data_IF_916886549998
#
_entry.id   IF_916886549998
#
_cell.length_a   1.000
_cell.length_b   1.000
_cell.length_c   1.000
_cell.angle_alpha   90.00
_cell.angle_beta   90.00
_cell.angle_gamma   90.00
#
_symmetry.space_group_name_H-M   'P 1'
#
loop_
_entity.id
_entity.type
_entity.pdbx_description
1 polymer ?
#
# COMPACT_ATOMS: atom_id res chain seq x y z
N UNK A 1 15.40 -17.06 6.71
CA UNK A 1 15.13 -16.96 8.24
C UNK A 1 13.77 -16.63 8.23
N UNK A 2 13.54 -18.07 8.56
CA UNK A 2 12.08 -18.01 8.99
C UNK A 2 11.55 -17.75 10.39
N UNK A 3 11.00 -16.68 10.57
CA UNK A 3 10.37 -16.34 11.80
C UNK A 3 9.65 -17.09 12.39
N UNK A 4 9.92 -18.04 13.64
CA UNK A 4 9.36 -18.98 14.23
C UNK A 4 7.43 -19.65 14.08
N UNK A 5 6.76 -17.62 14.10
CA UNK A 5 5.55 -17.73 14.66
C UNK A 5 5.35 -16.60 13.31
N UNK A 6 5.81 -16.46 12.35
CA UNK A 6 5.44 -16.06 11.38
C UNK A 6 4.02 -15.28 11.31
N UNK A 7 3.22 -16.51 11.17
CA UNK A 7 1.82 -16.70 10.97
C UNK A 7 0.71 -16.24 11.76
N UNK A 8 1.23 -16.34 13.09
CA UNK A 8 0.85 -15.15 14.18
C UNK A 8 0.99 -13.75 13.79
N UNK A 9 1.95 -13.04 12.99
CA UNK A 9 2.34 -11.89 12.98
C UNK A 9 1.27 -11.58 11.66
N UNK A 10 1.11 -12.42 10.38
CA UNK A 10 0.49 -12.09 9.20
C UNK A 10 -1.05 -11.62 10.12
N UNK A 11 -1.78 -13.08 10.45
CA UNK A 11 -3.08 -13.51 11.38
C UNK A 11 -3.37 -11.98 12.02
N UNK A 12 -2.56 -11.60 12.98
CA UNK A 12 -2.85 -10.39 13.59
C UNK A 12 -3.00 -9.14 12.66
N UNK A 13 -1.57 -8.85 11.86
CA UNK A 13 -1.95 -8.18 10.94
C UNK A 13 -3.26 -7.81 10.07
N UNK A 14 -3.62 -9.04 9.56
CA UNK A 14 -5.16 -9.21 8.71
C UNK A 14 -5.98 -8.93 9.69
N UNK A 15 -6.26 -9.31 11.02
CA UNK A 15 -7.08 -8.90 11.87
C UNK A 15 -7.90 -7.51 12.22
N UNK A 16 -6.30 -6.64 11.73
CA UNK A 16 -6.59 -5.02 11.83
C UNK A 16 -7.76 -4.61 10.82
N UNK A 17 -7.74 -5.56 9.58
CA UNK A 17 -9.15 -5.08 8.68
C UNK A 17 -10.28 -5.05 8.96
N UNK A 18 -10.92 -6.10 10.18
CA UNK A 18 -12.10 -6.16 10.64
C UNK A 18 -12.14 -5.09 11.29
N UNK A 19 -11.79 -3.95 11.66
CA UNK A 19 -11.78 -2.71 11.89
C UNK A 19 -12.30 -1.76 10.75
N UNK A 20 -13.20 -0.87 10.23
CA UNK A 20 -13.51 -0.28 9.79
C UNK A 20 -12.32 1.19 9.64
N UNK A 21 -11.72 1.12 8.34
CA UNK A 21 -10.38 2.55 8.51
C UNK A 21 -11.36 3.93 8.99
N UNK A 22 -12.47 4.16 8.64
CA UNK A 22 -13.75 5.09 8.94
C UNK A 22 -13.55 5.21 10.21
N UNK A 23 -14.07 4.58 11.00
CA UNK A 23 -14.05 4.67 12.51
C UNK A 23 -12.70 5.03 13.26
N UNK A 24 -11.36 4.20 12.73
CA UNK A 24 -10.14 5.01 13.26
C UNK A 24 -9.95 6.91 12.65
N UNK A 25 -11.14 6.84 11.86
CA UNK A 25 -10.31 8.50 11.21
C UNK A 25 -10.27 10.21 12.08
N UNK A 26 -11.45 9.15 13.43
CA UNK A 26 -11.48 10.74 14.13
C UNK A 26 -10.32 10.76 15.46
N UNK A 27 -9.89 9.25 15.82
CA UNK A 27 -8.89 9.31 16.86
C UNK A 27 -7.67 9.45 15.97
N UNK A 28 -7.24 9.27 14.82
CA UNK A 28 -6.05 9.13 14.21
C UNK A 28 -6.18 10.99 14.11
N UNK A 29 -7.06 11.41 13.53
CA UNK A 29 -6.78 13.20 13.84
C UNK A 29 -6.27 13.08 14.82
N UNK A 30 -6.91 13.44 16.09
CA UNK A 30 -6.89 13.54 17.35
C UNK A 30 -5.11 13.24 17.96
N UNK A 31 -4.93 11.86 16.95
CA UNK A 31 -3.33 11.55 17.32
C UNK A 31 -2.39 12.64 17.21
N UNK A 32 -2.81 12.57 15.54
CA UNK A 32 -1.66 13.71 14.77
C UNK A 32 -1.99 15.09 15.00
N UNK A 33 -2.98 15.82 15.60
CA UNK A 33 -3.05 17.35 16.59
C UNK A 33 -2.15 16.87 17.76
N UNK A 34 -2.23 15.75 18.52
CA UNK A 34 -1.35 16.05 20.06
C UNK A 34 0.30 15.63 19.30
N UNK A 35 0.79 15.25 18.02
CA UNK A 35 2.18 15.28 17.72
C UNK A 35 2.22 16.62 16.64
N UNK A 36 1.36 17.37 16.93
CA UNK A 36 1.50 18.90 16.08
C UNK A 36 1.63 18.48 14.50
N UNK A 37 0.95 17.59 14.00
CA UNK A 37 1.08 16.97 12.31
C UNK A 37 -0.34 17.52 12.09
N UNK A 38 -1.23 18.22 12.72
CA UNK A 38 -2.44 18.87 11.64
C UNK A 38 -1.93 19.76 10.73
N UNK A 39 -2.90 19.53 10.08
CA UNK A 39 -2.52 20.41 8.41
C UNK A 39 -1.40 19.71 7.94
N UNK A 40 -0.86 18.56 8.13
CA UNK A 40 0.83 18.41 7.63
C UNK A 40 0.35 17.18 6.80
N UNK A 41 1.01 16.92 5.43
CA UNK A 41 0.93 15.43 4.82
C UNK A 41 1.72 14.55 5.14
N UNK A 42 2.46 14.49 6.49
CA UNK A 42 3.05 13.66 7.24
C UNK A 42 1.82 12.75 7.54
N UNK A 43 1.08 13.72 8.24
CA UNK A 43 -0.12 12.61 8.79
C UNK A 43 -0.93 12.46 7.81
N UNK A 44 -1.30 12.33 6.80
CA UNK A 44 -1.79 11.57 5.64
C UNK A 44 -1.18 10.49 5.70
N UNK A 45 0.56 10.23 5.34
CA UNK A 45 1.61 9.24 4.97
C UNK A 45 0.95 8.14 6.19
N UNK A 46 1.17 8.69 7.40
CA UNK A 46 1.08 8.09 8.37
C UNK A 46 0.37 7.26 8.75
N UNK A 47 -0.82 7.63 8.65
CA UNK A 47 -2.65 6.84 8.04
C UNK A 47 -2.02 5.85 7.06
N UNK A 48 -2.11 6.13 5.87
CA UNK A 48 -1.73 5.52 4.89
C UNK A 48 -0.66 4.23 4.81
N UNK A 49 0.56 4.46 5.72
CA UNK A 49 1.43 3.24 5.91
C UNK A 49 1.01 2.67 7.04
N UNK A 50 -0.05 3.03 7.84
CA UNK A 50 -0.69 1.77 8.81
C UNK A 50 -1.93 1.42 8.32
N UNK A 51 -2.41 1.81 6.99
CA UNK A 51 -3.24 0.63 6.32
C UNK A 51 -2.69 -0.05 5.44
N UNK A 52 -1.77 0.47 4.59
CA UNK A 52 -1.05 -0.49 3.77
C UNK A 52 -0.51 -1.55 4.71
N UNK A 53 0.26 -1.94 5.62
CA UNK A 53 1.41 -2.17 6.44
C UNK A 53 0.60 -3.85 6.57
N UNK A 54 -0.58 -3.85 6.84
CA UNK A 54 -0.92 -5.37 7.49
C UNK A 54 -0.76 -6.38 5.93
N UNK A 55 -1.73 -5.74 4.87
CA UNK A 55 -1.05 -6.28 3.63
C UNK A 55 -0.06 -6.62 2.93
N UNK A 56 0.99 -5.69 3.22
CA UNK A 56 2.29 -5.76 2.98
C UNK A 56 2.98 -7.26 3.65
N UNK A 57 2.86 -7.04 5.01
CA UNK A 57 3.12 -7.90 5.82
C UNK A 57 2.66 -9.53 5.29
N UNK A 58 1.39 -9.89 5.16
CA UNK A 58 0.66 -10.57 4.12
C UNK A 58 1.57 -11.45 2.91
N UNK A 59 1.38 -10.39 2.36
CA UNK A 59 1.84 -10.96 0.94
C UNK A 59 3.39 -10.92 0.83
N UNK A 60 4.38 -10.53 1.63
CA UNK A 60 5.45 -10.48 1.65
C UNK A 60 6.40 -11.94 2.15
N UNK A 61 4.78 -12.40 3.20
CA UNK A 61 5.21 -13.42 4.14
C UNK A 61 4.57 -14.69 3.30
N UNK A 62 3.41 -15.07 2.58
CA UNK A 62 3.46 -15.67 1.61
C UNK A 62 4.22 -15.67 0.59
N UNK A 63 4.65 -14.67 0.07
CA UNK A 63 6.08 -15.06 -1.11
C UNK A 63 6.89 -15.45 -1.01
N UNK A 64 7.21 -14.98 0.61
CA UNK A 64 8.92 -15.40 1.13
C UNK A 64 8.65 -17.26 1.54
N UNK A 65 7.44 -17.79 1.39
CA UNK A 65 7.24 -18.99 1.94
C UNK A 65 7.52 -19.84 0.90
N UNK A 66 7.26 -19.39 -0.66
CA UNK A 66 7.45 -19.87 -1.74
C UNK A 66 9.08 -20.05 -1.97
N UNK A 67 9.66 -19.60 -1.63
CA UNK A 67 11.13 -19.53 -1.67
C UNK A 67 11.74 -20.85 -1.05
N UNK A 68 12.13 -21.61 -1.65
CA UNK A 68 12.56 -22.97 -1.30
C UNK A 68 14.08 -22.59 -0.36
N UNK A 69 14.05 -23.57 1.22
CA UNK A 69 14.93 -23.43 2.17
C UNK A 69 16.55 -23.57 1.61
N UNK A 70 16.43 -24.39 0.72
CA UNK A 70 17.91 -24.72 -0.07
C UNK A 70 18.89 -23.72 -0.73
N UNK A 71 18.31 -22.58 -1.03
CA UNK A 71 18.64 -21.32 -1.78
C UNK A 71 19.36 -20.82 -0.72
N UNK A 72 18.40 -20.49 0.77
CA UNK A 72 19.30 -19.91 1.86
C UNK A 72 20.44 -20.40 2.09
N UNK A 73 20.04 -22.37 2.02
CA UNK A 73 21.33 -22.73 2.78
C UNK A 73 23.10 -22.63 1.86
N UNK A 74 22.65 -23.36 0.64
CA UNK A 74 23.72 -22.95 -0.66
C UNK A 74 23.93 -21.79 -0.69
N UNK A 75 23.74 -20.37 -0.27
CA UNK A 75 24.17 -19.24 0.03
C UNK A 75 25.09 -19.04 1.43
N UNK A 76 24.93 -20.07 2.24
CA UNK A 76 25.84 -19.69 3.32
C UNK A 76 26.69 -20.98 3.59
N UNK A 77 26.58 -21.60 2.50
CA UNK A 77 27.83 -22.47 2.39
C UNK A 77 28.57 -22.12 1.54
N UNK A 78 28.23 -21.14 0.42
CA UNK A 78 28.83 -20.32 -0.17
C UNK A 78 29.84 -19.06 0.74
N UNK A 79 29.84 -19.22 1.51
CA UNK A 79 30.02 -18.19 2.44
C UNK A 79 29.67 -16.47 2.66
N UNK A 80 27.92 -16.17 2.02
CA UNK A 80 27.27 -15.24 1.74
C UNK A 80 26.81 -15.14 3.27
N UNK A 81 26.88 -13.61 3.62
CA UNK A 81 26.47 -12.78 4.92
C UNK A 81 24.91 -13.09 4.75
N UNK A 82 24.41 -12.67 5.73
CA UNK A 82 23.07 -12.39 6.40
C UNK A 82 22.71 -11.43 5.12
N UNK A 83 23.06 -10.50 5.39
CA UNK A 83 22.61 -9.12 4.48
C UNK A 83 22.82 -9.43 2.31
N UNK A 84 23.99 -9.90 2.47
CA UNK A 84 24.55 -10.41 1.23
C UNK A 84 23.15 -11.27 0.78
N UNK A 85 22.86 -12.28 1.33
CA UNK A 85 21.50 -13.45 0.98
C UNK A 85 20.39 -12.40 0.86
N UNK A 86 20.06 -11.50 1.73
CA UNK A 86 19.02 -10.31 1.83
C UNK A 86 19.15 -9.51 0.40
N UNK A 87 20.37 -9.11 0.37
CA UNK A 87 20.16 -8.37 -1.05
C UNK A 87 20.24 -8.91 -2.10
N UNK A 88 20.80 -10.12 -2.25
CA UNK A 88 21.42 -10.02 -3.75
C UNK A 88 20.60 -11.63 -4.00
N UNK A 89 19.82 -12.08 -2.91
CA UNK A 89 19.06 -13.33 -3.53
C UNK A 89 17.85 -13.08 -2.97
N UNK A 90 17.32 -12.80 -1.66
CA UNK A 90 15.71 -12.46 -1.62
C UNK A 90 15.03 -11.29 -2.09
N UNK A 91 15.94 -10.06 -2.07
CA UNK A 91 15.04 -8.96 -2.64
C UNK A 91 14.56 -9.05 -3.89
N UNK A 92 16.03 -9.50 -5.04
CA UNK A 92 15.09 -9.99 -6.20
C UNK A 92 14.37 -10.97 -6.29
N UNK A 93 14.53 -11.87 -5.99
CA UNK A 93 13.39 -12.71 -5.94
C UNK A 93 12.03 -12.45 -5.46
N UNK A 94 11.79 -11.32 -4.24
CA UNK A 94 10.59 -10.58 -4.07
C UNK A 94 9.82 -9.44 -4.73
N UNK A 95 11.12 -9.18 -6.20
CA UNK A 95 10.64 -8.32 -6.46
C UNK A 95 9.02 -8.30 -7.53
N UNK A 96 8.70 -9.46 -7.46
CA UNK A 96 7.12 -9.19 -8.10
C UNK A 96 6.27 -8.85 -6.82
N UNK A 97 6.86 -9.36 -5.28
CA UNK A 97 5.97 -9.31 -4.79
C UNK A 97 6.03 -7.51 -4.02
N UNK A 98 7.20 -6.92 -4.09
CA UNK A 98 7.49 -5.64 -3.54
C UNK A 98 6.49 -4.76 -4.81
N UNK A 99 6.63 -5.44 -6.28
CA UNK A 99 5.82 -4.52 -7.27
C UNK A 99 3.83 -4.33 -7.05
N UNK A 100 3.53 -6.24 -6.53
CA UNK A 100 2.17 -6.25 -6.03
C UNK A 100 2.21 -5.02 -4.94
N UNK A 101 2.51 -5.19 -3.73
CA UNK A 101 2.72 -4.41 -2.88
C UNK A 101 2.78 -2.64 -2.99
N UNK A 102 3.93 -2.69 -3.84
CA UNK A 102 3.90 -1.00 -4.18
C UNK A 102 2.81 -0.63 -5.30
N UNK A 103 2.17 -1.33 -5.47
CA UNK A 103 0.90 -0.83 -6.75
C UNK A 103 0.20 -1.06 -5.29
N UNK A 104 -0.51 -1.91 -4.74
CA UNK A 104 -1.60 -1.78 -3.67
C UNK A 104 -1.77 0.05 -2.77
N UNK A 105 0.03 0.07 -2.32
CA UNK A 105 0.16 1.16 -1.46
C UNK A 105 -0.20 2.01 -2.66
N UNK A 106 0.31 2.63 -3.90
CA UNK A 106 -0.23 3.94 -4.70
C UNK A 106 -1.61 3.86 -4.78
N UNK A 107 -2.14 2.68 -5.14
CA UNK A 107 -3.44 3.06 -5.99
C UNK A 107 -4.52 3.52 -4.40
N UNK A 108 -4.47 2.76 -2.93
CA UNK A 108 -4.87 3.11 -1.52
C UNK A 108 -4.77 4.49 -1.26
N UNK A 109 -3.49 5.29 -2.31
CA UNK A 109 -2.80 6.43 -1.23
C UNK A 109 -3.52 7.22 -2.57
N UNK A 110 -3.47 6.95 -3.62
CA UNK A 110 -4.43 7.44 -5.13
C UNK A 110 -5.84 7.77 -4.88
N UNK A 111 -6.58 7.11 -4.07
CA UNK A 111 -7.78 6.49 -4.03
C UNK A 111 -8.61 7.21 -2.46
N UNK A 112 -7.24 7.59 -1.60
CA UNK A 112 -7.83 8.11 -0.46
C UNK A 112 -8.61 9.27 -0.35
N UNK A 113 -9.76 9.42 0.46
CA UNK A 113 -10.29 10.33 0.51
C UNK A 113 -10.48 11.31 1.90
N UNK A 114 -10.68 10.15 2.51
CA UNK A 114 -11.75 10.36 4.11
C UNK A 114 -10.45 11.01 5.04
N UNK A 115 -9.14 10.27 5.39
CA UNK A 115 -7.70 10.81 5.79
C UNK A 115 -7.38 12.25 5.72
N UNK A 116 -7.48 12.03 3.73
CA UNK A 116 -6.65 13.39 3.34
C UNK A 116 -7.84 14.63 3.32
N UNK A 117 -9.25 14.94 3.86
CA UNK A 117 -10.41 15.33 3.88
C UNK A 117 -10.08 15.48 5.59
N UNK A 118 -9.67 15.10 6.14
CA UNK A 118 -9.63 15.28 7.83
C UNK A 118 -8.54 16.04 8.14
N UNK A 119 -7.41 15.22 7.57
CA UNK A 119 -5.94 15.83 8.23
C UNK A 119 -5.58 17.28 7.57
N UNK A 120 -5.61 17.20 6.33
CA UNK A 120 -5.44 18.13 5.67
C UNK A 120 -6.44 19.21 5.57
N UNK A 121 -6.71 20.30 6.15
CA UNK A 121 -7.61 21.63 6.04
C UNK A 121 -7.02 22.98 5.20
N UNK A 122 -6.48 23.16 4.62
CA UNK A 122 -5.82 24.23 4.08
C UNK A 122 -6.02 23.78 2.35
N UNK A 123 -6.74 24.54 1.44
CA UNK A 123 -6.91 24.96 0.31
C UNK A 123 -5.21 24.37 -0.50
N UNK A 124 -4.21 24.91 0.18
CA UNK A 124 -2.92 24.49 -0.89
C UNK A 124 -2.65 22.84 -0.40
N UNK A 125 -2.89 22.04 0.22
CA UNK A 125 -2.97 20.91 0.65
C UNK A 125 -4.16 20.07 0.14
N UNK A 126 -4.89 20.36 -0.55
CA UNK A 126 -6.01 20.01 -1.30
C UNK A 126 -5.89 18.69 -1.97
N UNK A 127 -5.91 17.92 -1.77
CA UNK A 127 -5.83 16.71 -3.28
C UNK A 127 -6.95 16.21 -4.25
N UNK A 128 -6.30 15.77 -5.08
CA UNK A 128 -7.67 15.61 -5.92
C UNK A 128 -9.10 14.88 -5.78
N UNK A 129 -9.02 14.06 -4.93
CA UNK A 129 -10.48 13.46 -4.25
C UNK A 129 -11.48 14.28 -3.61
N UNK A 130 -10.22 15.11 -3.07
CA UNK A 130 -10.95 16.21 -1.96
C UNK A 130 -11.41 17.40 -2.56
N UNK A 131 -10.92 17.49 -3.91
CA UNK A 131 -11.29 18.62 -4.61
C UNK A 131 -12.73 18.08 -5.17
N UNK A 132 -12.90 17.14 -6.11
CA UNK A 132 -13.29 16.53 -6.75
C UNK A 132 -14.81 16.49 -5.83
N UNK A 133 -14.79 16.34 -4.42
CA UNK A 133 -15.76 15.70 -4.07
C UNK A 133 -16.57 17.27 -3.15
N UNK A 134 -16.19 18.94 -3.47
CA UNK A 134 -16.20 20.03 -3.30
C UNK A 134 -17.25 20.28 -4.67
N UNK A 135 -17.06 19.88 -5.53
CA UNK A 135 -17.70 20.45 -6.64
C UNK A 135 -18.94 19.96 -6.79
N UNK A 136 -19.52 18.53 -5.70
CA UNK A 136 -20.43 18.10 -5.47
C UNK A 136 -21.55 18.58 -4.35
N UNK A 137 -20.99 19.65 -4.25
CA UNK A 137 -21.83 20.05 -3.08
C UNK A 137 -22.19 21.84 -3.30
N UNK A 138 -22.16 22.18 -4.60
CA UNK A 138 -22.48 23.39 -5.26
C UNK A 138 -23.78 23.11 -6.13
N UNK A 139 -24.47 24.32 -5.98
CA UNK A 139 -25.96 24.08 -6.55
C UNK A 139 -25.66 24.32 -8.25
N UNK A 140 -24.63 24.79 -8.72
CA UNK A 140 -24.13 24.85 -9.72
C UNK A 140 -22.65 23.94 -10.62
N UNK A 141 -23.14 22.53 -9.84
CA UNK A 141 -21.67 21.95 -10.06
C UNK A 141 -22.28 21.94 -11.83
N UNK A 142 -20.20 22.22 -12.01
CA UNK A 142 -19.81 22.22 -13.39
C UNK A 142 -19.86 20.84 -13.57
N UNK A 143 -20.48 19.74 -14.11
CA UNK A 143 -20.31 18.30 -14.32
C UNK A 143 -19.41 18.44 -15.87
N UNK A 144 -19.42 19.16 -16.81
CA UNK A 144 -18.38 19.10 -18.06
C UNK A 144 -16.79 19.22 -16.68
N UNK A 145 -16.60 20.02 -16.32
CA UNK A 145 -15.06 20.34 -15.25
C UNK A 145 -14.66 18.61 -15.07
N UNK A 146 -15.95 17.98 -13.91
CA UNK A 146 -15.96 16.86 -12.86
C UNK A 146 -15.64 16.02 -13.64
N UNK A 147 -16.17 15.82 -14.69
CA UNK A 147 -15.68 14.91 -15.85
C UNK A 147 -14.29 14.84 -16.57
N UNK A 148 -14.60 15.86 -16.51
CA UNK A 148 -13.08 16.05 -17.55
C UNK A 148 -11.76 16.01 -16.09
N UNK A 149 -11.83 16.63 -15.27
CA UNK A 149 -11.27 15.91 -14.19
C UNK A 149 -10.40 14.51 -13.76
N UNK A 150 -12.75 13.73 -13.56
CA UNK A 150 -11.77 12.30 -13.34
C UNK A 150 -11.26 11.87 -14.08
N UNK A 151 -11.27 11.80 -15.79
CA UNK A 151 -10.58 11.33 -16.77
C UNK A 151 -9.04 11.44 -17.15
N UNK A 152 -8.81 12.40 -16.45
CA UNK A 152 -7.57 13.40 -16.12
C UNK A 152 -6.79 12.28 -14.77
N UNK A 153 -7.92 12.39 -14.22
CA UNK A 153 -7.40 12.17 -12.45
C UNK A 153 -7.12 10.48 -12.83
N UNK A 154 -8.01 9.67 -13.82
CA UNK A 154 -7.60 8.31 -13.77
C UNK A 154 -6.72 7.92 -14.68
N UNK A 155 -6.03 8.86 -15.72
CA UNK A 155 -5.06 7.91 -16.36
C UNK A 155 -3.99 7.49 -15.68
N UNK A 156 -3.12 8.08 -14.31
CA UNK A 156 -1.86 7.80 -14.34
C UNK A 156 -2.07 6.53 -13.44
N UNK A 157 -3.20 6.10 -12.54
CA UNK A 157 -3.34 4.70 -12.53
C UNK A 157 -3.45 3.73 -13.37
N UNK A 158 -4.00 4.08 -14.33
CA UNK A 158 -4.32 3.14 -15.82
C UNK A 158 -2.53 2.67 -16.22
N UNK A 159 -1.99 3.66 -16.14
CA UNK A 159 -0.89 3.93 -16.90
C UNK A 159 0.09 2.95 -16.45
N UNK A 160 -0.16 3.02 -14.71
CA UNK A 160 0.87 2.77 -13.86
C UNK A 160 0.45 0.54 -14.00
N UNK A 161 -1.13 0.95 -13.59
CA UNK A 161 -1.42 -0.86 -13.96
C UNK A 161 -0.69 -1.75 -15.30
N UNK A 162 -0.70 -0.82 -16.57
CA UNK A 162 -0.22 -1.46 -17.35
C UNK A 162 1.16 -1.55 -17.64
N UNK A 163 1.72 -0.62 -17.18
CA UNK A 163 3.02 -0.98 -16.93
C UNK A 163 3.58 -1.73 -16.08
N UNK A 164 2.70 -2.19 -15.08
CA UNK A 164 3.46 -3.47 -14.09
C UNK A 164 2.94 -4.96 -14.27
N UNK A 165 1.20 -4.72 -14.96
CA UNK A 165 0.42 -6.02 -14.91
C UNK A 165 1.11 -7.38 -15.43
N UNK A 166 2.63 -6.86 -16.20
CA UNK A 166 3.50 -8.41 -16.60
C UNK A 166 4.06 -8.83 -15.51
N UNK A 167 4.30 -8.10 -14.48
CA UNK A 167 5.36 -8.61 -13.27
C UNK A 167 4.38 -8.92 -12.16
N UNK A 168 3.20 -8.07 -12.47
CA UNK A 168 1.76 -8.73 -11.14
C UNK A 168 1.47 -10.36 -11.64
N UNK A 169 0.84 -10.53 -12.78
CA UNK A 169 0.42 -11.72 -13.10
C UNK A 169 1.68 -12.59 -12.94
N UNK A 170 3.27 -12.81 -13.14
CA UNK A 170 4.20 -13.79 -12.97
C UNK A 170 4.21 -14.39 -11.08
N UNK A 171 3.96 -13.24 -10.67
CA UNK A 171 4.21 -13.91 -9.20
C UNK A 171 2.59 -14.24 -8.49
N UNK A 172 1.51 -14.04 -9.34
CA UNK A 172 0.45 -15.20 -8.75
C UNK A 172 0.52 -16.34 -9.50
N UNK A 173 1.34 -16.28 -10.44
CA UNK A 173 0.64 -17.79 -11.48
C UNK A 173 2.00 -19.19 -10.87
N UNK A 174 2.46 -18.85 -9.69
CA UNK A 174 3.35 -18.96 -9.24
C UNK A 174 3.47 -20.09 -7.67
N UNK A 175 1.54 -18.80 -7.36
CA UNK A 175 1.61 -20.15 -6.05
C UNK A 175 0.52 -20.69 -6.35
N UNK A 176 -0.26 -20.98 -7.75
CA UNK A 176 -1.88 -21.41 -8.34
C UNK A 176 -1.61 -22.98 -9.05
N UNK A 177 0.02 -23.14 -9.06
CA UNK A 177 -0.22 -24.28 -9.56
C UNK A 177 0.32 -25.72 -8.55
N UNK A 178 -0.78 -26.16 -7.45
CA UNK A 178 -0.68 -27.33 -6.85
C UNK A 178 -2.06 -28.12 -7.76
N UNK A 179 -1.91 -28.94 -8.82
CA UNK A 179 -2.43 -29.32 -9.46
C UNK A 179 -1.97 -30.76 -8.67
#
# INVERSE_FOLDING_TARGET
>A
MRIRHGWLVSNAALLTYVIPASFLAIQFYRIMQNYGLANNPWSVIAALVAFATPYAIFVFQEYARSIPIEVDESARIDGASPLQIYLRIYLPLMAPALVAVGTYAMLLAWNEYLYQFLLLTSKSSMTVPVALAQFLNSDQSPWNYMMATAIIYAAPPVAIYYAFRRRMTAGLTMGGVKG
#
